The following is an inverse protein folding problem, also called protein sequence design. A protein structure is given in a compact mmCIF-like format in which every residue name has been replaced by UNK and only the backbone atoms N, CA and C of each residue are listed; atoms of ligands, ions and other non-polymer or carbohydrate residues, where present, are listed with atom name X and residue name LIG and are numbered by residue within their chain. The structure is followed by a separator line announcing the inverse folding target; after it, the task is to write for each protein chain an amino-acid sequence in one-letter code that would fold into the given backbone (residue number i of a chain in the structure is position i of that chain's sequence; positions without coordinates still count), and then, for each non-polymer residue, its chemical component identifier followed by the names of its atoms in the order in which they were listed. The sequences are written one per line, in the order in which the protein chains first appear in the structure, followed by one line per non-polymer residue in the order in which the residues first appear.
data_IF_819880988647
#
_entry.id   IF_819880988647
#
_cell.length_a   1.000
_cell.length_b   1.000
_cell.length_c   1.000
_cell.angle_alpha   90.00
_cell.angle_beta   90.00
_cell.angle_gamma   90.00
#
_symmetry.space_group_name_H-M   'P 1'
#
loop_
_entity.id
_entity.type
_entity.pdbx_description
1 polymer ?
#
# COMPACT_ATOMS: atom_id res chain seq x y z
N UNK A 1 -6.65 -20.28 -5.32
CA UNK A 1 -6.18 -20.53 -3.67
C UNK A 1 -6.13 -19.00 -3.45
N UNK A 2 -6.67 -18.71 -2.12
CA UNK A 2 -6.64 -17.43 -1.72
C UNK A 2 -5.32 -16.95 -0.75
N UNK A 3 -4.59 -15.39 -1.52
CA UNK A 3 -3.50 -14.98 -1.51
C UNK A 3 -3.87 -14.65 -0.17
N UNK A 4 -2.69 -14.57 1.30
CA UNK A 4 -2.95 -14.76 2.47
C UNK A 4 -2.06 -14.34 3.40
N UNK A 5 -1.51 -13.50 4.31
CA UNK A 5 -0.54 -13.42 4.97
C UNK A 5 -0.66 -12.29 6.00
N UNK A 6 0.73 -11.99 6.45
CA UNK A 6 0.72 -10.87 7.25
C UNK A 6 1.58 -9.73 7.23
N UNK A 7 1.77 -8.88 7.92
CA UNK A 7 3.09 -8.07 8.22
C UNK A 7 3.79 -8.81 9.06
N UNK A 8 5.00 -8.79 8.11
CA UNK A 8 6.92 -9.55 9.00
C UNK A 8 7.57 -8.69 9.22
N UNK A 9 8.35 -8.73 10.19
CA UNK A 9 9.50 -8.11 10.72
C UNK A 9 10.87 -8.21 9.54
N UNK A 10 11.29 -6.86 8.89
CA UNK A 10 12.00 -7.35 8.07
C UNK A 10 13.90 -7.41 9.17
N UNK A 11 13.78 -7.08 10.43
CA UNK A 11 14.71 -6.82 10.87
C UNK A 11 16.34 -8.30 10.69
N UNK A 12 15.27 -9.27 10.79
CA UNK A 12 16.61 -10.09 10.73
C UNK A 12 16.73 -10.95 9.14
N UNK A 13 16.20 -9.79 8.39
CA UNK A 13 16.72 -10.10 6.37
C UNK A 13 15.57 -10.89 5.67
N UNK A 14 15.63 -10.42 4.82
CA UNK A 14 14.84 -11.36 3.72
C UNK A 14 13.99 -12.52 3.86
N UNK A 15 15.52 -13.84 3.70
CA UNK A 15 14.80 -15.18 4.22
C UNK A 15 14.04 -15.40 5.52
N UNK A 16 14.66 -14.73 6.24
CA UNK A 16 13.82 -15.17 7.09
C UNK A 16 12.58 -14.30 7.32
N UNK A 17 12.07 -13.75 6.97
CA UNK A 17 10.73 -12.92 6.52
C UNK A 17 9.49 -14.33 5.67
N UNK A 18 10.51 -14.74 4.60
CA UNK A 18 9.88 -16.35 3.94
C UNK A 18 9.68 -17.57 4.88
N UNK A 19 10.68 -17.22 5.47
CA UNK A 19 11.17 -18.72 6.92
C UNK A 19 9.58 -18.82 7.67
N UNK A 20 8.93 -17.56 8.42
CA UNK A 20 8.07 -16.89 9.29
C UNK A 20 7.02 -17.30 8.60
N UNK A 21 6.76 -16.96 7.69
CA UNK A 21 5.90 -16.70 6.19
C UNK A 21 5.10 -18.39 6.26
N UNK A 22 6.35 -19.05 5.83
CA UNK A 22 6.11 -20.59 6.17
C UNK A 22 5.43 -21.12 7.27
N UNK A 23 6.06 -20.68 7.92
CA UNK A 23 5.34 -21.37 9.65
C UNK A 23 3.97 -21.19 9.84
N UNK A 24 3.73 -19.97 9.36
CA UNK A 24 2.49 -20.00 10.24
C UNK A 24 1.68 -20.31 8.91
N UNK A 25 1.74 -21.11 7.62
CA UNK A 25 1.18 -21.03 6.45
C UNK A 25 0.56 -19.68 5.45
N UNK A 26 1.07 -19.05 5.64
CA UNK A 26 1.13 -17.65 4.68
C UNK A 26 1.56 -18.11 3.17
N UNK A 27 1.07 -17.72 2.06
CA UNK A 27 1.27 -17.86 0.63
C UNK A 27 1.84 -16.58 0.17
N UNK A 28 2.01 -14.95 0.76
CA UNK A 28 2.25 -13.73 0.45
C UNK A 28 2.36 -13.55 1.91
N UNK A 29 2.92 -12.03 1.91
CA UNK A 29 3.55 -11.27 3.29
C UNK A 29 3.74 -10.05 2.98
N UNK A 30 3.19 -8.60 3.67
CA UNK A 30 3.53 -7.13 3.67
C UNK A 30 4.47 -7.27 5.13
N UNK A 31 5.71 -6.07 4.02
CA UNK A 31 7.04 -5.79 5.22
C UNK A 31 7.39 -4.40 4.96
N UNK A 32 7.78 -3.34 5.93
CA UNK A 32 8.39 -2.63 5.82
C UNK A 32 10.01 -2.07 4.89
N UNK A 33 10.01 -1.78 3.95
CA UNK A 33 10.71 -0.96 3.24
C UNK A 33 12.28 -0.82 4.04
N UNK A 34 11.85 -0.09 5.22
CA UNK A 34 12.38 0.72 6.14
C UNK A 34 12.00 0.51 7.30
N UNK A 35 12.54 1.47 8.09
CA UNK A 35 11.63 1.89 9.76
C UNK A 35 10.10 2.60 9.37
N UNK A 36 9.33 2.36 9.91
CA UNK A 36 8.03 3.16 9.27
C UNK A 36 8.15 4.26 10.23
N UNK A 37 8.61 4.67 10.59
CA UNK A 37 8.57 6.06 11.35
C UNK A 37 9.90 7.19 10.54
N UNK A 38 10.22 6.42 9.05
CA UNK A 38 11.34 6.97 8.36
C UNK A 38 12.80 6.97 8.92
N UNK A 39 13.90 7.07 7.87
CA UNK A 39 15.11 6.84 8.20
C UNK A 39 16.05 6.16 7.10
N UNK A 40 17.40 5.75 7.42
CA UNK A 40 17.78 4.78 6.32
C UNK A 40 17.69 3.87 6.19
N UNK A 41 17.07 3.28 4.62
CA UNK A 41 17.16 2.18 4.60
C UNK A 41 18.34 1.04 4.40
N UNK A 42 17.58 0.12 5.04
CA UNK A 42 18.91 -1.02 5.85
C UNK A 42 20.11 -1.42 3.99
N UNK A 43 21.29 -1.64 3.82
CA UNK A 43 21.68 -2.54 2.70
C UNK A 43 20.75 -3.92 2.96
N UNK A 44 20.60 -4.40 1.26
CA UNK A 44 20.12 -5.68 1.87
C UNK A 44 21.48 -6.87 1.42
N UNK A 45 21.33 -8.15 1.89
CA UNK A 45 22.50 -8.91 1.33
C UNK A 45 21.75 -9.25 -0.03
N UNK A 46 22.40 -9.37 -1.05
CA UNK A 46 22.25 -10.24 -2.14
C UNK A 46 21.83 -11.83 -2.33
N UNK A 47 22.81 -12.43 -1.47
CA UNK A 47 22.28 -13.37 -1.62
C UNK A 47 20.90 -14.12 0.07
N UNK A 48 20.59 -13.10 0.74
CA UNK A 48 19.10 -12.97 1.14
C UNK A 48 18.34 -13.14 0.48
N UNK A 49 18.39 -12.01 -0.65
CA UNK A 49 17.44 -11.47 -1.62
C UNK A 49 17.23 -12.65 -2.29
N UNK A 50 18.35 -13.33 -2.86
CA UNK A 50 18.42 -14.26 -3.70
C UNK A 50 17.59 -15.85 -3.04
N UNK A 51 17.90 -16.06 -1.74
CA UNK A 51 17.52 -17.07 -0.92
C UNK A 51 16.07 -16.65 -0.33
N UNK A 52 15.61 -15.98 -0.37
CA UNK A 52 14.19 -15.45 -0.12
C UNK A 52 13.22 -15.49 -1.72
N UNK A 53 13.88 -15.64 -2.71
CA UNK A 53 13.37 -15.70 -3.97
C UNK A 53 13.21 -17.26 -4.38
N UNK A 54 14.24 -17.80 -3.95
CA UNK A 54 14.36 -19.48 -4.09
C UNK A 54 12.93 -20.20 -3.26
N UNK A 55 13.41 -19.36 -2.09
CA UNK A 55 11.99 -19.96 -0.94
C UNK A 55 10.68 -19.84 -1.68
N UNK A 56 10.25 -18.28 -2.17
CA UNK A 56 9.15 -18.36 -2.70
C UNK A 56 8.99 -19.03 -3.80
N UNK A 57 9.60 -19.29 -4.83
CA UNK A 57 9.35 -20.53 -6.03
C UNK A 57 9.22 -22.12 -5.37
N UNK A 58 9.46 -22.07 -4.12
CA UNK A 58 9.66 -23.57 -3.59
C UNK A 58 7.93 -23.90 -3.01
N UNK A 59 7.70 -22.89 -2.57
CA UNK A 59 6.39 -22.68 -1.79
C UNK A 59 5.27 -22.02 -2.74
N UNK A 60 5.83 -21.65 -3.72
CA UNK A 60 4.67 -21.43 -4.46
C UNK A 60 3.81 -19.53 -4.07
N UNK A 61 4.80 -18.76 -3.26
CA UNK A 61 4.15 -17.65 -2.69
C UNK A 61 3.71 -16.61 -4.05
N UNK A 62 2.82 -15.88 -3.96
CA UNK A 62 2.20 -14.85 -4.80
C UNK A 62 2.99 -13.76 -4.72
N UNK A 63 3.01 -12.86 -5.34
CA UNK A 63 3.68 -11.51 -4.92
C UNK A 63 3.41 -10.41 -3.25
N UNK A 64 4.41 -10.56 -3.10
CA UNK A 64 4.88 -9.59 -1.40
C UNK A 64 4.68 -8.41 -2.30
N UNK A 65 3.97 -7.58 -0.67
CA UNK A 65 3.50 -6.41 -0.55
C UNK A 65 4.49 -5.54 0.50
N UNK A 66 5.93 -4.83 -0.14
CA UNK A 66 6.64 -3.63 0.37
C UNK A 66 5.57 -2.30 1.03
N UNK A 67 5.80 -2.24 1.99
CA UNK A 67 5.50 -1.00 2.57
C UNK A 67 6.08 0.71 2.46
N UNK A 68 5.73 1.44 1.81
CA UNK A 68 6.53 2.68 2.50
C UNK A 68 6.40 3.20 3.93
N UNK A 69 7.42 3.66 4.52
CA UNK A 69 7.30 4.40 5.86
C UNK A 69 6.03 5.07 5.70
N UNK A 70 5.47 5.70 6.91
CA UNK A 70 4.42 6.23 7.37
C UNK A 70 5.07 7.70 6.71
N UNK A 71 6.09 7.96 7.02
CA UNK A 71 6.68 9.42 7.16
C UNK A 71 6.66 9.82 5.34
N UNK A 72 6.51 9.06 4.26
CA UNK A 72 6.15 9.45 3.14
C UNK A 72 5.05 10.13 2.74
N UNK A 73 4.89 11.01 2.68
CA UNK A 73 4.08 12.37 2.45
C UNK A 73 4.31 13.05 1.13
N UNK A 74 3.94 12.36 -0.35
CA UNK A 74 4.44 12.83 -1.69
C UNK A 74 3.65 14.51 -1.87
N UNK A 75 3.01 14.48 -0.89
CA UNK A 75 2.03 15.82 -1.08
C UNK A 75 2.40 16.87 -0.21
N UNK A 76 3.29 17.20 0.77
CA UNK A 76 3.23 17.62 1.63
C UNK A 76 3.95 19.26 1.53
N UNK A 77 3.40 20.10 2.07
CA UNK A 77 3.36 21.72 1.81
C UNK A 77 4.76 21.62 1.77
N UNK A 78 5.68 21.20 2.53
CA UNK A 78 7.36 21.65 2.49
C UNK A 78 8.53 20.55 1.54
N UNK A 79 8.60 21.64 0.98
CA UNK A 79 9.41 20.73 -0.31
C UNK A 79 10.75 19.85 0.49
N UNK A 80 11.03 20.12 1.79
CA UNK A 80 11.94 19.20 2.12
C UNK A 80 11.61 17.41 2.65
N UNK A 81 10.32 17.67 2.34
CA UNK A 81 9.23 16.69 3.36
C UNK A 81 8.95 15.75 1.88
N UNK A 82 8.92 16.57 0.38
CA UNK A 82 8.92 15.59 -0.74
C UNK A 82 10.09 15.41 -0.99
N UNK A 83 11.23 16.09 -0.75
CA UNK A 83 12.61 15.77 -1.48
C UNK A 83 13.00 13.97 -0.10
N UNK A 84 12.15 14.42 1.05
CA UNK A 84 12.79 12.98 1.75
C UNK A 84 11.69 11.76 0.88
N UNK A 85 10.45 12.22 0.31
CA UNK A 85 9.63 10.83 -0.11
C UNK A 85 10.21 10.35 -1.31
N UNK A 86 10.67 11.86 -2.65
CA UNK A 86 11.52 10.93 -3.60
C UNK A 86 12.55 10.33 -3.36
N UNK A 87 13.12 10.64 -2.11
CA UNK A 87 14.42 9.87 -2.20
C UNK A 87 14.18 8.17 -1.62
N UNK A 88 13.20 8.13 -0.96
CA UNK A 88 12.90 6.90 0.00
C UNK A 88 12.41 6.45 -0.77
N UNK A 89 11.22 6.92 -1.91
CA UNK A 89 10.47 5.50 -3.15
C UNK A 89 11.28 4.92 -3.72
N UNK A 90 12.63 6.04 -4.46
CA UNK A 90 13.45 5.98 -5.26
C UNK A 90 14.08 4.93 -4.74
N UNK A 91 15.01 4.70 -3.77
CA UNK A 91 15.58 3.74 -2.63
C UNK A 91 15.10 2.57 -2.49
N UNK A 92 13.61 2.41 -2.36
CA UNK A 92 12.73 1.31 -2.20
C UNK A 92 12.55 0.36 -3.32
N UNK A 93 12.17 1.75 -4.48
CA UNK A 93 12.20 0.74 -5.66
C UNK A 93 13.16 0.39 -6.49
N UNK A 94 14.34 1.09 -6.18
CA UNK A 94 15.75 0.56 -7.00
C UNK A 94 16.21 -0.85 -6.18
N UNK A 95 15.97 -0.95 -4.41
CA UNK A 95 16.08 -2.03 -3.74
C UNK A 95 14.60 -3.64 -3.92
N UNK A 96 13.36 -3.17 -4.63
CA UNK A 96 12.67 -3.94 -5.41
C UNK A 96 13.20 -4.47 -6.08
N UNK A 97 13.38 -3.94 -7.23
CA UNK A 97 13.86 -3.94 -8.61
C UNK A 97 15.04 -4.91 -8.85
N UNK A 98 16.04 -4.92 -8.06
CA UNK A 98 17.45 -5.67 -7.51
C UNK A 98 17.26 -6.78 -6.98
N UNK A 99 16.76 -6.75 -5.98
CA UNK A 99 16.18 -8.06 -5.23
C UNK A 99 15.03 -9.30 -5.02
N UNK A 100 14.21 -8.11 -5.18
CA UNK A 100 12.95 -8.82 -5.15
C UNK A 100 11.89 -8.61 -6.34
N UNK A 101 12.06 -8.36 -7.48
CA UNK A 101 11.44 -8.05 -8.72
C UNK A 101 9.88 -8.34 -8.76
N UNK A 102 9.07 -7.94 -9.39
CA UNK A 102 7.47 -8.31 -9.40
C UNK A 102 6.91 -8.60 -8.44
N UNK A 103 7.53 -7.53 -7.87
CA UNK A 103 6.29 -7.61 -6.32
C UNK A 103 5.99 -6.38 -6.24
N UNK A 104 4.82 -5.99 -5.10
CA UNK A 104 4.42 -5.02 -5.16
C UNK A 104 4.99 -3.80 -4.19
N UNK A 105 4.80 -2.67 -4.42
CA UNK A 105 4.87 -1.37 -3.64
C UNK A 105 3.97 -0.57 -2.71
N UNK A 106 3.54 -0.25 -1.81
CA UNK A 106 2.99 0.46 -1.51
C UNK A 106 2.96 1.70 -0.67
N UNK A 107 2.17 2.63 -1.08
CA UNK A 107 2.04 3.79 -0.03
C UNK A 107 1.22 4.58 0.15
N UNK A 108 0.81 5.62 1.12
CA UNK A 108 0.20 6.34 1.82
C UNK A 108 0.15 7.85 0.31
N UNK A 109 -0.70 7.80 -0.06
CA UNK A 109 -0.78 9.44 -1.13
C UNK A 109 -0.37 10.38 -0.25
N UNK A 110 -0.38 10.42 0.91
CA UNK A 110 -0.22 11.73 1.83
C UNK A 110 -1.21 12.57 2.39
N UNK A 111 -0.91 13.72 2.99
CA UNK A 111 -1.52 14.56 3.25
C UNK A 111 -1.21 16.37 2.57
N UNK A 112 -2.16 16.86 1.57
CA UNK A 112 -1.80 17.96 1.38
C UNK A 112 -1.54 19.21 2.07
N UNK A 113 -1.67 18.93 3.31
CA UNK A 113 -1.41 20.14 4.54
C UNK A 113 -1.50 21.66 4.13
N UNK A 114 -3.27 22.03 3.81
CA UNK A 114 -3.75 23.28 3.55
C UNK A 114 -3.51 23.43 1.97
N UNK A 115 -2.75 23.00 0.93
CA UNK A 115 -2.56 23.01 -0.34
C UNK A 115 -4.00 23.15 -1.39
N UNK A 116 -4.86 22.25 -0.83
CA UNK A 116 -6.16 21.92 -1.65
C UNK A 116 -5.65 20.64 -2.49
N UNK A 117 -6.76 19.90 -2.07
CA UNK A 117 -6.76 18.41 -3.11
C UNK A 117 -5.92 18.39 -4.44
N UNK A 118 -6.29 19.81 -5.26
CA UNK A 118 -6.22 19.63 -6.56
C UNK A 118 -4.43 19.73 -6.60
N UNK A 119 -3.97 20.37 -5.72
CA UNK A 119 -2.24 20.50 -5.45
C UNK A 119 -1.80 19.48 -5.10
N UNK A 120 -2.68 18.60 -3.65
CA UNK A 120 -2.30 17.47 -3.54
C UNK A 120 -2.07 16.04 -4.37
N UNK A 121 -3.09 15.85 -5.49
CA UNK A 121 -3.26 14.83 -6.58
C UNK A 121 -1.98 15.10 -7.75
N UNK A 122 -1.61 16.53 -7.75
CA UNK A 122 -0.79 17.23 -8.66
C UNK A 122 0.62 16.79 -7.90
N UNK A 123 0.61 16.70 -6.91
CA UNK A 123 2.04 16.87 -6.53
C UNK A 123 2.08 15.00 -6.08
N UNK A 124 1.35 14.11 -6.18
CA UNK A 124 1.42 13.24 -5.82
C UNK A 124 1.82 12.61 -7.76
N UNK A 125 1.16 12.99 -8.63
CA UNK A 125 1.25 11.91 -9.88
C UNK A 125 2.39 12.83 -10.47
N UNK A 126 2.94 14.16 -9.75
CA UNK A 126 4.57 14.64 -10.07
C UNK A 126 5.73 13.56 -9.80
N UNK A 127 5.02 12.93 -8.46
CA UNK A 127 6.18 11.96 -7.54
C UNK A 127 6.58 11.06 -8.26
N UNK A 128 4.95 10.61 -8.88
CA UNK A 128 4.85 8.77 -9.46
C UNK A 128 5.19 8.68 -10.71
N UNK A 129 5.37 10.43 -11.93
CA UNK A 129 5.81 10.14 -12.75
C UNK A 129 7.46 10.76 -13.26
N UNK A 130 8.48 10.88 -12.11
CA UNK A 130 9.49 11.06 -11.60
C UNK A 130 10.40 9.72 -11.31
N UNK A 131 9.17 8.75 -10.94
CA UNK A 131 9.41 7.35 -9.63
C UNK A 131 9.83 6.15 -11.14
N UNK A 132 8.39 5.95 -11.67
CA UNK A 132 8.00 4.97 -12.72
C UNK A 132 9.06 5.00 -13.65
N UNK A 133 9.52 3.71 -14.24
CA UNK A 133 10.10 3.24 -14.96
C UNK A 133 9.25 2.19 -16.21
N UNK A 134 8.82 2.56 -16.98
CA UNK A 134 8.05 1.44 -18.04
C UNK A 134 8.56 -0.19 -17.91
N UNK A 135 9.63 -0.11 -17.66
CA UNK A 135 9.92 -1.41 -17.90
C UNK A 135 10.84 -2.18 -16.20
N UNK A 136 9.76 -1.36 -15.26
CA UNK A 136 10.22 -2.00 -14.00
C UNK A 136 8.80 -3.01 -13.84
N UNK A 137 9.14 -4.04 -13.18
CA UNK A 137 8.87 -5.26 -12.63
C UNK A 137 7.52 -5.06 -11.52
N UNK A 138 7.98 -3.99 -10.46
CA UNK A 138 7.42 -3.88 -9.28
C UNK A 138 6.36 -2.84 -9.57
N UNK A 139 4.97 -3.19 -9.04
CA UNK A 139 3.83 -2.61 -9.34
C UNK A 139 3.81 -1.44 -8.28
N UNK A 140 3.59 -0.07 -8.26
CA UNK A 140 3.27 0.65 -6.98
C UNK A 140 1.87 0.67 -6.76
N UNK A 141 1.54 0.75 -5.79
CA UNK A 141 0.13 0.67 -5.35
C UNK A 141 -0.03 2.11 -4.70
N UNK A 142 -1.80 2.93 -4.95
CA UNK A 142 -1.81 3.29 -4.42
C UNK A 142 -2.83 3.01 -3.32
N UNK A 143 -2.47 3.43 -1.36
CA UNK A 143 -3.93 2.74 -0.53
C UNK A 143 -4.80 3.65 -0.92
N UNK A 144 -6.02 3.54 -0.71
CA UNK A 144 -7.31 4.07 -0.20
C UNK A 144 -7.05 4.90 1.12
N UNK A 145 -7.59 5.57 1.45
CA UNK A 145 -7.07 6.67 2.61
C UNK A 145 -8.56 6.90 2.90
N UNK A 146 -8.36 7.13 4.89
CA UNK A 146 -9.81 7.21 5.43
C UNK A 146 -10.44 8.60 5.11
N UNK A 147 -9.67 9.70 4.93
CA UNK A 147 -10.02 10.71 4.32
C UNK A 147 -9.91 11.71 5.52
N UNK A 148 -9.28 11.48 6.54
CA UNK A 148 -8.47 12.24 7.38
C UNK A 148 -8.08 13.39 7.19
N UNK A 149 -8.40 14.49 7.92
CA UNK A 149 -8.17 15.79 7.84
C UNK A 149 -8.39 16.35 6.10
N UNK A 150 -6.69 16.40 5.84
CA UNK A 150 -6.48 16.94 4.25
C UNK A 150 -5.36 15.88 3.42
N UNK A 151 -6.03 14.46 3.87
CA UNK A 151 -5.64 12.92 3.43
C UNK A 151 -5.91 13.30 1.64
N UNK A 152 -5.08 12.67 0.81
CA UNK A 152 -5.42 12.33 -0.38
C UNK A 152 -5.70 11.16 -0.12
N UNK A 153 -6.60 10.54 -1.41
CA UNK A 153 -7.23 9.12 -1.87
C UNK A 153 -8.12 8.87 -0.78
N UNK A 154 -8.68 9.60 0.00
CA UNK A 154 -10.44 8.98 0.69
C UNK A 154 -11.37 9.36 0.04
N UNK A 155 -11.22 9.29 -1.19
CA UNK A 155 -12.27 9.26 -1.85
C UNK A 155 -12.02 8.48 -3.80
N UNK A 156 -12.94 7.28 -3.92
CA UNK A 156 -12.18 6.92 -5.29
C UNK A 156 -11.82 7.72 -6.70
N UNK A 157 -12.64 8.74 -6.40
CA UNK A 157 -12.62 9.71 -7.69
C UNK A 157 -11.29 10.32 -7.51
N UNK A 158 -10.13 10.28 -6.52
CA UNK A 158 -9.20 11.07 -6.03
C UNK A 158 -8.10 10.04 -6.76
N UNK A 159 -8.06 8.92 -6.16
CA UNK A 159 -7.32 7.60 -7.20
C UNK A 159 -7.33 7.48 -8.46
N UNK A 160 -8.76 7.03 -8.73
CA UNK A 160 -8.72 7.38 -9.94
C UNK A 160 -7.94 7.76 -10.80
N UNK A 161 -8.25 9.57 -10.09
CA UNK A 161 -7.71 10.70 -10.89
C UNK A 161 -6.27 10.43 -11.03
N UNK A 162 -5.52 9.90 -9.74
CA UNK A 162 -3.88 9.92 -9.95
C UNK A 162 -3.82 8.71 -10.87
N UNK A 163 -4.24 7.89 -11.13
CA UNK A 163 -3.84 6.65 -11.79
C UNK A 163 -4.16 7.09 -13.41
N UNK A 164 -5.18 8.02 -14.08
CA UNK A 164 -5.21 8.80 -14.98
C UNK A 164 -4.33 9.55 -15.48
N UNK A 165 -4.20 10.32 -14.37
CA UNK A 165 -3.05 11.52 -14.73
C UNK A 165 -1.90 10.91 -14.77
N UNK A 166 -1.39 9.96 -14.16
CA UNK A 166 0.13 9.35 -13.99
C UNK A 166 0.16 7.97 -15.34
N UNK A 167 -0.65 7.65 -15.90
CA UNK A 167 -0.97 7.25 -17.30
C UNK A 167 -0.07 6.07 -17.44
N UNK A 168 0.32 5.35 -16.16
CA UNK A 168 1.20 4.16 -16.36
C UNK A 168 0.68 3.04 -15.84
N UNK A 169 -0.31 1.94 -16.93
CA UNK A 169 -1.51 1.22 -15.86
C UNK A 169 -0.46 0.01 -15.80
N UNK A 170 0.37 -0.77 -16.30
CA UNK A 170 1.47 -1.78 -16.29
C UNK A 170 2.09 -1.24 -14.85
N UNK A 171 2.38 -0.22 -14.46
CA UNK A 171 3.43 -0.01 -13.24
C UNK A 171 2.14 0.49 -11.75
N UNK A 172 1.32 0.83 -12.03
CA UNK A 172 0.26 1.53 -11.36
C UNK A 172 -0.72 0.29 -10.87
N UNK A 173 -1.34 0.40 -9.69
CA UNK A 173 -2.61 -0.34 -8.97
C UNK A 173 -2.88 0.50 -7.81
N UNK A 174 -4.12 -0.25 -7.18
CA UNK A 174 -4.48 0.01 -5.74
C UNK A 174 -4.09 -1.09 -4.91
N UNK A 175 -4.14 -0.40 -3.35
CA UNK A 175 -4.26 -1.30 -2.46
C UNK A 175 -5.85 -0.69 -1.38
N UNK A 176 -6.89 -1.99 -1.55
CA UNK A 176 -7.77 -1.42 -0.32
C UNK A 176 -7.16 -1.78 0.74
N UNK A 177 -7.57 -1.05 1.36
CA UNK A 177 -8.21 -0.99 3.37
C UNK A 177 -8.93 -1.16 3.78
N UNK A 178 -9.63 -1.84 4.17
CA UNK A 178 -10.55 -2.06 4.73
C UNK A 178 -11.07 -1.14 6.15
N UNK A 179 -10.05 -0.73 6.82
CA UNK A 179 -10.49 0.35 7.87
C UNK A 179 -10.54 1.90 7.38
N UNK A 180 -9.40 1.75 6.25
CA UNK A 180 -9.88 3.29 5.79
C UNK A 180 -11.21 3.61 4.88
N UNK A 181 -11.36 2.61 4.28
CA UNK A 181 -12.94 2.98 3.73
C UNK A 181 -13.84 2.80 4.48
N UNK A 182 -14.04 1.93 5.08
CA UNK A 182 -14.72 2.05 6.28
C UNK A 182 -15.10 3.06 7.07
N UNK A 183 -13.99 3.96 7.09
CA UNK A 183 -14.22 5.06 7.93
C UNK A 183 -14.26 6.23 6.58
N UNK A 184 -13.87 6.47 5.87
CA UNK A 184 -14.31 6.93 4.50
C UNK A 184 -15.73 7.48 3.84
N UNK A 185 -16.80 6.71 4.84
CA UNK A 185 -18.11 6.51 4.42
C UNK A 185 -18.37 5.30 3.24
N UNK A 186 -17.76 4.49 3.05
CA UNK A 186 -17.28 3.06 2.55
C UNK A 186 -18.27 2.14 3.32
N UNK A 187 -19.86 1.83 3.18
CA UNK A 187 -20.57 0.94 3.72
C UNK A 187 -19.69 -0.72 3.61
N UNK A 188 -19.26 -1.05 4.11
CA UNK A 188 -18.44 -2.58 3.47
C UNK A 188 -18.45 -3.71 4.32
N UNK A 189 -19.66 -3.28 5.26
CA UNK A 189 -20.23 -3.81 6.44
C UNK A 189 -21.72 -4.31 5.48
N UNK A 190 -22.79 -3.79 5.66
CA UNK A 190 -24.07 -3.30 4.73
C UNK A 190 -24.42 -3.81 3.81
N UNK A 191 -23.38 -2.99 3.12
CA UNK A 191 -23.20 -2.94 1.43
C UNK A 191 -21.99 -3.27 0.94
N UNK A 192 -21.12 -4.55 0.90
CA UNK A 192 -19.95 -4.48 -0.05
C UNK A 192 -20.21 -4.59 -1.35
N UNK A 193 -21.42 -5.10 -2.09
CA UNK A 193 -21.71 -5.33 -3.00
C UNK A 193 -21.61 -3.88 -4.17
N UNK A 194 -22.42 -3.06 -3.04
CA UNK A 194 -22.48 -1.47 -3.45
C UNK A 194 -21.13 -0.75 -3.71
N UNK A 195 -20.42 -0.96 -2.76
CA UNK A 195 -18.87 -0.90 -2.92
C UNK A 195 -17.93 -1.00 -3.42
N UNK A 196 -17.92 -2.68 -3.81
CA UNK A 196 -17.75 -2.95 -5.19
C UNK A 196 -17.97 -2.57 -6.72
N UNK A 197 -19.27 -2.55 -6.32
CA UNK A 197 -19.71 -1.60 -7.94
C UNK A 197 -19.13 -0.67 -7.99
N UNK A 198 -19.11 0.56 -7.34
CA UNK A 198 -18.69 1.75 -7.39
C UNK A 198 -17.00 1.99 -7.32
N UNK A 199 -16.53 1.06 -6.78
CA UNK A 199 -15.01 0.88 -7.13
C UNK A 199 -14.78 0.62 -8.47
N UNK A 200 -15.43 -0.48 -9.16
CA UNK A 200 -15.32 -1.79 -10.10
C UNK A 200 -15.76 -0.13 -11.10
N UNK A 201 -17.12 0.99 -10.89
CA UNK A 201 -17.24 1.89 -12.15
C UNK A 201 -16.08 3.45 -11.78
N UNK A 202 -15.62 3.50 -10.95
CA UNK A 202 -14.59 3.86 -10.82
C UNK A 202 -13.24 4.33 -10.85
N UNK A 203 -12.50 3.15 -10.32
CA UNK A 203 -11.37 3.09 -10.74
C UNK A 203 -11.08 1.52 -11.48
N UNK A 204 -11.97 0.89 -11.39
CA UNK A 204 -12.32 -0.58 -11.87
C UNK A 204 -11.05 -1.75 -10.94
N UNK A 205 -11.95 -2.77 -11.03
CA UNK A 205 -11.08 -4.44 -10.15
C UNK A 205 -9.74 -4.29 -10.73
N UNK A 206 -9.73 -4.41 -12.26
CA UNK A 206 -8.23 -4.72 -12.66
C UNK A 206 -7.39 -4.08 -11.95
N UNK A 207 -7.43 -2.97 -11.37
CA UNK A 207 -6.52 -2.23 -10.56
C UNK A 207 -6.44 -2.50 -9.25
N UNK A 208 -6.85 -3.14 -8.32
CA UNK A 208 -7.00 -3.55 -7.72
C UNK A 208 -6.07 -4.75 -7.32
N UNK A 209 -4.83 -4.30 -6.88
CA UNK A 209 -3.80 -6.15 -6.64
C UNK A 209 -3.65 -6.38 -5.28
N UNK A 210 -3.89 -5.34 -4.22
CA UNK A 210 -3.61 -5.74 -3.03
C UNK A 210 -5.20 -5.42 -2.19
N UNK A 211 -5.05 -5.89 -0.89
CA UNK A 211 -6.35 -5.77 -0.32
C UNK A 211 -5.66 -5.80 1.46
N UNK A 212 -5.36 -4.42 2.23
CA UNK A 212 -5.53 -4.60 3.67
C UNK A 212 -6.37 -5.01 4.66
N UNK A 213 -6.45 -6.34 5.12
CA UNK A 213 -7.94 -6.59 5.91
C UNK A 213 -7.28 -5.83 7.05
N UNK A 214 -8.11 -5.14 7.78
CA UNK A 214 -8.19 -4.57 8.88
C UNK A 214 -9.44 -4.11 9.44
N UNK A 215 -9.70 -4.59 11.04
CA UNK A 215 -10.84 -3.96 11.74
C UNK A 215 -11.01 -2.58 11.86
N UNK A 216 -11.71 -1.80 12.43
CA UNK A 216 -11.75 -0.57 12.63
C UNK A 216 -11.78 0.08 14.10
N UNK A 217 -11.02 0.80 14.81
CA UNK A 217 -11.51 0.69 16.30
C UNK A 217 -12.53 2.10 16.42
N UNK A 218 -13.18 2.51 15.17
CA UNK A 218 -13.55 3.97 15.03
C UNK A 218 -14.79 3.75 14.50
N UNK A 219 -16.20 4.42 14.84
CA UNK A 219 -17.57 3.96 13.68
C UNK A 219 -17.14 4.38 12.52
N UNK A 220 -18.37 3.95 11.39
CA UNK A 220 -18.83 4.02 10.33
C UNK A 220 -18.15 5.73 9.86
N UNK A 221 -17.51 5.97 8.78
CA UNK A 221 -18.21 7.61 8.55
C UNK A 221 -16.91 8.71 9.29
N UNK A 222 -15.80 7.96 10.24
CA UNK A 222 -15.77 8.64 11.41
C UNK A 222 -14.52 9.27 10.95
N UNK A 223 -13.72 9.38 9.42
CA UNK A 223 -12.36 10.06 9.05
C UNK A 223 -11.14 9.76 9.56
N UNK A 224 -11.13 8.46 10.60
CA UNK A 224 -10.02 8.03 11.64
C UNK A 224 -9.57 7.03 10.78
N UNK A 225 -7.99 7.35 10.84
CA UNK A 225 -7.52 5.55 10.28
C UNK A 225 -6.93 5.15 12.57
N UNK A 226 -7.48 4.20 12.56
CA UNK A 226 -6.95 3.70 13.66
C UNK A 226 -7.64 1.82 13.34
N UNK A 227 -6.69 1.18 13.45
CA UNK A 227 -6.53 -0.36 13.39
C UNK A 227 -7.04 -0.93 14.60
N UNK A 228 -8.03 -1.96 14.59
CA UNK A 228 -8.21 -2.88 15.35
C UNK A 228 -8.07 -4.42 15.17
N UNK A 229 -8.23 -5.36 16.61
CA UNK A 229 -7.42 -6.27 15.54
C UNK A 229 -8.90 -7.21 15.15
N UNK A 230 -9.04 -7.90 13.89
CA UNK A 230 -10.03 -8.47 13.22
C UNK A 230 -11.14 -8.95 14.34
N UNK A 231 -12.47 -8.69 14.09
CA UNK A 231 -13.67 -8.88 15.50
C UNK A 231 -13.22 -8.25 16.29
N UNK A 232 -12.69 -7.48 16.68
CA UNK A 232 -12.34 -6.65 17.63
C UNK A 232 -12.70 -5.07 17.88
N UNK A 233 -13.23 -4.55 16.39
CA UNK A 233 -13.52 -3.11 15.86
C UNK A 233 -14.71 -3.05 15.42
N UNK A 234 -15.20 -2.20 15.16
CA UNK A 234 -16.22 -1.90 14.36
C UNK A 234 -16.73 -2.29 13.22
N UNK A 235 -15.95 -3.15 12.34
CA UNK A 235 -16.55 -3.64 11.31
C UNK A 235 -16.92 -4.89 11.45
N UNK A 236 -16.39 -6.36 12.72
CA UNK A 236 -16.99 -6.70 13.21
C UNK A 236 -16.62 -8.53 12.40
N UNK A 237 -16.11 -9.79 12.55
CA UNK A 237 -15.74 -10.63 12.36
C UNK A 237 -16.84 -11.33 10.99
N UNK A 238 -17.73 -11.05 11.01
CA UNK A 238 -18.81 -11.43 10.20
C UNK A 238 -18.49 -10.56 8.81
N UNK A 239 -18.42 -9.22 9.20
CA UNK A 239 -18.18 -8.74 7.63
C UNK A 239 -16.65 -8.69 7.19
N UNK A 240 -15.70 -9.33 8.04
CA UNK A 240 -14.53 -9.83 7.63
C UNK A 240 -14.41 -11.27 6.61
N UNK A 241 -15.40 -12.17 7.51
CA UNK A 241 -15.44 -13.75 6.74
C UNK A 241 -16.33 -13.89 5.88
#
# INVERSE_FOLDING_TARGET
MLKIGCHLSSAKGFLAMGKDAVKIGANTFQFFTRNPRGGKAKAVDPQDGAALRALMGEHGFAPLLAHAPYTLNACAAEPRVRDFARTAMRQDLDTLETFLPGNLYNFHPGSHVGQGMDAGIALVVDLLRQMLRPEQRTRVLLETMSGKGSEVGGRFEEIARILRDVNMPDCTGVCLDTCHVYSAGYDIVNDLDGVLTRFDAVIGLNNLYAVHLNDSLTPFDSHKDRHARIGEGSLGLDAIV
#
